data_IF_178512525413
#
_entry.id   IF_178512525413
#
_cell.length_a   1.000
_cell.length_b   1.000
_cell.length_c   1.000
_cell.angle_alpha   90.00
_cell.angle_beta   90.00
_cell.angle_gamma   90.00
#
_symmetry.space_group_name_H-M   'P 1'
#
loop_
_entity.id
_entity.type
_entity.pdbx_description
1 polymer ?
#
# COMPACT_ATOMS: atom_id res chain seq x y z
N UNK A 1 -43.64 0.89 2.57
CA UNK A 1 -42.43 0.30 3.48
C UNK A 1 -41.25 -0.25 2.18
N UNK A 2 -40.82 0.82 1.81
CA UNK A 2 -39.65 0.79 0.72
C UNK A 2 -38.20 -0.02 1.23
N UNK A 3 -38.42 -1.50 0.69
CA UNK A 3 -37.50 -2.68 1.46
C UNK A 3 -35.82 -2.00 1.26
N UNK A 4 -34.83 -0.83 2.27
CA UNK A 4 -33.72 -0.60 1.51
C UNK A 4 -32.71 -1.53 1.02
N UNK A 5 -32.56 -1.17 -0.50
CA UNK A 5 -31.59 -2.79 -0.86
C UNK A 5 -30.49 -2.55 0.17
N UNK A 6 -30.07 -3.66 1.09
CA UNK A 6 -28.85 -3.86 1.82
C UNK A 6 -27.52 -2.86 1.20
N UNK A 7 -26.75 -2.08 1.88
CA UNK A 7 -25.59 -1.36 1.55
C UNK A 7 -24.28 -2.44 1.10
N UNK A 8 -24.12 -2.43 -0.08
CA UNK A 8 -23.32 -3.32 -1.09
C UNK A 8 -21.99 -3.17 -0.40
N UNK A 9 -21.49 -4.70 0.02
CA UNK A 9 -19.40 -4.46 1.18
C UNK A 9 -18.66 -3.67 -0.20
N UNK A 10 -17.91 -3.26 0.66
CA UNK A 10 -16.56 -2.62 0.27
C UNK A 10 -15.85 -3.43 -0.84
N UNK A 11 -15.44 -2.99 -1.77
CA UNK A 11 -14.91 -3.78 -2.73
C UNK A 11 -16.08 -4.39 -3.69
N UNK A 12 -17.71 -4.27 -3.48
CA UNK A 12 -18.58 -5.07 -3.82
C UNK A 12 -18.50 -4.58 -5.74
N UNK A 13 -18.12 -5.57 -6.32
CA UNK A 13 -18.33 -5.17 -8.36
C UNK A 13 -19.79 -5.33 -7.92
N UNK A 14 -21.05 -4.90 -8.60
CA UNK A 14 -22.22 -5.16 -9.40
C UNK A 14 -21.52 -5.91 -10.64
N UNK A 15 -22.95 -7.08 -11.22
CA UNK A 15 -22.99 -7.64 -12.03
C UNK A 15 -23.10 -6.47 -13.74
N UNK A 16 -21.94 -6.72 -14.38
CA UNK A 16 -21.58 -6.17 -15.61
C UNK A 16 -22.77 -5.77 -16.64
N UNK A 17 -23.06 -4.78 -17.02
CA UNK A 17 -24.00 -4.43 -17.72
C UNK A 17 -23.65 -4.40 -19.36
N UNK A 18 -24.21 -5.04 -20.16
CA UNK A 18 -23.75 -4.80 -21.53
C UNK A 18 -24.50 -4.11 -22.75
N UNK A 19 -24.51 -3.15 -23.65
CA UNK A 19 -25.59 -2.67 -24.53
C UNK A 19 -24.96 -2.11 -25.65
N UNK A 20 -25.47 -2.65 -27.11
CA UNK A 20 -25.62 -2.22 -28.05
C UNK A 20 -25.64 -0.59 -27.98
N UNK A 21 -24.84 -0.09 -28.80
CA UNK A 21 -24.79 1.84 -28.70
C UNK A 21 -24.96 2.07 -30.25
N UNK A 22 -24.64 1.57 -31.19
CA UNK A 22 -24.65 1.57 -32.48
C UNK A 22 -24.86 0.10 -33.45
N UNK A 23 -25.66 0.18 -34.52
CA UNK A 23 -25.86 -0.93 -35.48
C UNK A 23 -24.48 -1.13 -36.28
N UNK A 24 -24.77 0.00 -36.85
CA UNK A 24 -23.36 0.67 -38.00
C UNK A 24 -22.60 1.75 -37.98
N UNK A 25 -21.41 1.82 -37.63
CA UNK A 25 -20.58 0.89 -37.23
C UNK A 25 -20.74 0.21 -35.98
N UNK A 26 -20.71 -1.14 -36.03
CA UNK A 26 -21.31 -1.83 -34.85
C UNK A 26 -20.40 -1.10 -33.19
N UNK A 27 -21.20 -0.92 -32.32
CA UNK A 27 -20.10 -0.51 -31.30
C UNK A 27 -21.30 -0.79 -29.73
N UNK A 28 -20.55 -1.40 -29.08
CA UNK A 28 -20.48 -2.12 -27.63
C UNK A 28 -20.27 -1.92 -26.76
N UNK A 29 -21.09 -1.30 -25.52
CA UNK A 29 -20.51 -0.61 -24.58
C UNK A 29 -20.81 -1.78 -23.16
N UNK A 30 -19.66 -2.05 -22.12
CA UNK A 30 -19.87 -2.74 -21.10
C UNK A 30 -19.54 -2.02 -19.60
N UNK A 31 -20.37 -1.90 -18.84
CA UNK A 31 -20.15 -0.57 -17.69
C UNK A 31 -20.56 -1.79 -16.47
N UNK A 32 -20.08 -1.11 -15.49
CA UNK A 32 -19.97 -1.73 -14.43
C UNK A 32 -19.89 -0.79 -12.79
N UNK A 33 -20.62 -0.72 -11.70
CA UNK A 33 -20.62 -0.22 -10.56
C UNK A 33 -19.36 -0.74 -9.58
N UNK A 34 -18.63 -0.42 -8.90
CA UNK A 34 -17.65 -0.39 -8.28
C UNK A 34 -18.07 0.11 -6.81
N UNK A 35 -18.22 -0.80 -5.66
CA UNK A 35 -18.24 0.30 -4.30
C UNK A 35 -16.93 0.81 -3.59
N UNK A 36 -16.15 1.91 -3.78
CA UNK A 36 -14.73 1.99 -3.03
C UNK A 36 -15.01 1.66 -1.58
N UNK A 37 -13.98 1.63 -0.99
CA UNK A 37 -13.22 1.53 0.51
C UNK A 37 -13.57 2.81 1.20
N UNK A 38 -13.19 4.11 -0.17
CA UNK A 38 -14.01 5.19 0.95
C UNK A 38 -15.44 5.46 0.63
N UNK A 39 -16.24 4.25 0.44
CA UNK A 39 -17.69 4.43 0.49
C UNK A 39 -18.31 5.20 -0.97
N UNK A 40 -17.56 5.62 -1.66
CA UNK A 40 -17.58 6.26 -3.22
C UNK A 40 -18.03 5.06 -3.50
N UNK A 41 -18.69 6.06 -5.00
CA UNK A 41 -19.24 4.59 -6.18
C UNK A 41 -18.33 5.31 -7.61
N UNK A 42 -17.53 4.20 -7.95
CA UNK A 42 -16.85 4.39 -9.12
C UNK A 42 -17.41 3.43 -10.36
N UNK A 43 -18.11 4.69 -11.23
CA UNK A 43 -18.85 3.54 -12.59
C UNK A 43 -17.96 3.27 -14.01
N UNK A 44 -16.90 2.79 -14.05
CA UNK A 44 -16.41 2.48 -15.09
C UNK A 44 -17.08 1.81 -16.09
N UNK A 45 -16.64 2.33 -17.61
CA UNK A 45 -17.11 1.60 -18.57
C UNK A 45 -16.26 2.03 -19.64
N UNK A 46 -16.41 1.13 -20.38
CA UNK A 46 -15.94 1.04 -21.96
C UNK A 46 -16.50 0.18 -23.09
N UNK A 47 -15.71 0.67 -24.22
CA UNK A 47 -16.31 0.34 -26.03
C UNK A 47 -15.46 -0.32 -26.26
N UNK A 48 -16.46 -1.11 -27.38
CA UNK A 48 -15.38 -2.04 -27.97
C UNK A 48 -16.36 -1.92 -29.17
N UNK A 49 -15.78 -2.48 -30.33
CA UNK A 49 -16.78 -2.96 -32.25
C UNK A 49 -17.73 -4.32 -31.73
N UNK A 50 -17.07 -5.20 -30.65
CA UNK A 50 -17.87 -6.63 -30.11
C UNK A 50 -18.24 -6.41 -28.72
N UNK A 51 -19.11 -7.06 -28.74
CA UNK A 51 -20.07 -7.23 -26.78
C UNK A 51 -18.27 -7.47 -26.28
N UNK A 52 -17.80 -8.94 -26.54
CA UNK A 52 -16.18 -9.12 -26.09
C UNK A 52 -15.38 -8.33 -26.20
N UNK A 53 -15.22 -7.27 -27.55
CA UNK A 53 -14.21 -6.84 -27.12
C UNK A 53 -14.48 -5.18 -25.71
N UNK A 54 -16.07 -5.03 -25.90
CA UNK A 54 -15.97 -4.08 -24.85
C UNK A 54 -16.06 -4.60 -23.31
N UNK A 55 -16.21 -5.82 -23.13
CA UNK A 55 -16.09 -6.57 -22.17
C UNK A 55 -14.27 -6.75 -21.64
N UNK A 56 -13.76 -7.14 -22.50
CA UNK A 56 -12.25 -6.73 -22.08
C UNK A 56 -11.62 -5.54 -21.84
N UNK A 57 -12.03 -4.70 -22.85
CA UNK A 57 -11.86 -3.35 -22.46
C UNK A 57 -12.02 -2.63 -21.52
N UNK A 58 -12.89 -3.32 -20.54
CA UNK A 58 -13.87 -2.79 -19.31
C UNK A 58 -12.88 -3.62 -18.16
N UNK A 59 -12.83 -4.62 -18.24
CA UNK A 59 -12.05 -5.68 -17.38
C UNK A 59 -10.39 -4.93 -17.10
N UNK A 60 -9.35 -4.62 -18.15
CA UNK A 60 -8.48 -3.48 -18.28
C UNK A 60 -8.40 -2.38 -17.43
N UNK A 61 -9.86 -1.85 -17.52
CA UNK A 61 -10.19 -0.39 -17.10
C UNK A 61 -10.43 -1.25 -15.75
N UNK A 62 -11.34 -1.97 -15.05
CA UNK A 62 -11.29 -2.44 -13.38
C UNK A 62 -10.42 -2.90 -13.31
N UNK A 63 -9.32 -2.99 -13.51
CA UNK A 63 -7.59 -3.69 -13.23
C UNK A 63 -7.30 -2.34 -12.83
N UNK A 64 -6.97 -1.27 -13.65
CA UNK A 64 -6.34 -0.43 -13.56
C UNK A 64 -6.73 0.43 -12.66
N UNK A 65 -8.14 0.45 -12.44
CA UNK A 65 -9.35 1.05 -11.12
C UNK A 65 -8.94 0.15 -9.94
N UNK A 66 -8.42 -0.86 -9.65
CA UNK A 66 -8.40 -1.53 -8.51
C UNK A 66 -6.68 -1.49 -8.82
N UNK A 67 -5.74 -1.61 -9.29
CA UNK A 67 -4.39 -1.60 -9.04
C UNK A 67 -4.12 1.10 -8.43
N UNK A 68 -5.07 1.58 -8.95
CA UNK A 68 -4.88 2.78 -8.14
C UNK A 68 -5.39 2.84 -7.47
N UNK A 69 -6.09 1.92 -6.68
CA UNK A 69 -7.04 1.66 -5.53
C UNK A 69 -6.00 0.91 -4.60
N UNK A 70 -5.33 0.19 -5.20
CA UNK A 70 -4.73 -0.77 -4.34
C UNK A 70 -3.15 -0.15 -4.55
N UNK A 71 -1.98 0.44 -5.73
CA UNK A 71 -1.01 0.97 -5.69
C UNK A 71 -0.98 2.81 -4.04
N UNK A 72 -2.14 2.86 -3.92
CA UNK A 72 -2.38 4.22 -2.86
C UNK A 72 -3.21 3.46 -1.79
N UNK A 73 -3.25 2.47 -2.08
CA UNK A 73 -4.11 1.48 -0.28
C UNK A 73 -2.64 0.67 0.08
N UNK A 74 -2.44 0.54 1.14
CA UNK A 74 -1.77 -0.04 1.59
C UNK A 74 -2.93 -0.77 2.70
N UNK A 75 -2.92 -2.23 2.85
CA UNK A 75 -3.63 -2.95 3.66
C UNK A 75 -2.81 -4.21 4.55
N UNK A 76 -3.70 -4.78 5.22
CA UNK A 76 -3.19 -5.85 6.21
C UNK A 76 -2.13 -6.85 5.75
N UNK A 77 -2.54 -6.85 4.09
CA UNK A 77 -2.00 -8.60 3.61
C UNK A 77 -1.02 -7.53 2.78
N UNK A 78 -0.75 -6.15 2.10
CA UNK A 78 0.51 -5.81 2.10
C UNK A 78 1.73 -5.79 2.38
N UNK A 79 2.84 -6.09 1.80
CA UNK A 79 4.31 -6.41 2.20
C UNK A 79 4.82 -5.14 3.02
N UNK A 80 5.60 -5.37 4.13
CA UNK A 80 5.71 -4.08 5.46
C UNK A 80 6.96 -3.52 4.75
N UNK A 81 7.58 -4.22 3.47
CA UNK A 81 8.88 -3.47 3.19
C UNK A 81 8.26 -2.17 1.89
N UNK A 82 7.16 -2.61 1.30
CA UNK A 82 6.32 -1.65 0.93
C UNK A 82 5.76 -0.29 1.35
N UNK A 83 5.33 -0.52 2.60
CA UNK A 83 4.87 0.46 4.02
C UNK A 83 6.44 1.19 4.21
N UNK A 84 7.58 0.49 4.34
CA UNK A 84 8.74 1.21 4.38
C UNK A 84 8.97 2.20 3.71
N UNK A 85 8.84 1.82 2.25
CA UNK A 85 9.44 2.67 1.18
C UNK A 85 8.20 3.42 1.14
N UNK A 86 6.74 3.89 0.95
CA UNK A 86 5.88 4.71 1.06
C UNK A 86 6.23 5.61 2.26
N UNK A 87 6.64 4.87 3.34
CA UNK A 87 6.92 5.85 4.64
C UNK A 87 8.55 6.58 4.47
N UNK A 88 9.61 6.51 3.65
CA UNK A 88 10.53 6.81 3.41
C UNK A 88 10.20 7.88 2.31
N UNK A 89 9.27 7.27 1.41
CA UNK A 89 9.19 8.47 0.62
C UNK A 89 8.29 9.90 0.95
N UNK A 90 7.52 9.88 1.65
CA UNK A 90 6.66 10.47 2.51
C UNK A 90 8.04 11.41 3.55
N UNK A 91 8.40 10.57 4.15
CA UNK A 91 9.74 11.80 4.73
C UNK A 91 10.62 12.28 4.07
N UNK A 92 11.00 12.06 3.07
CA UNK A 92 11.67 12.99 2.27
C UNK A 92 11.15 13.78 1.59
N UNK A 93 10.00 13.74 1.32
CA UNK A 93 8.81 14.99 1.11
C UNK A 93 8.95 16.55 2.13
N UNK A 94 9.44 15.60 3.85
CA UNK A 94 9.61 16.52 4.76
C UNK A 94 10.62 17.72 4.55
N UNK A 95 12.08 16.49 4.42
CA UNK A 95 12.67 17.48 3.97
C UNK A 95 13.32 18.21 2.86
N UNK A 96 12.04 17.64 1.63
CA UNK A 96 12.14 18.76 0.54
C UNK A 96 11.11 19.69 0.92
N UNK A 97 10.74 19.98 2.05
CA UNK A 97 9.89 20.91 2.33
C UNK A 97 10.68 21.64 3.53
N UNK A 98 11.76 21.35 3.86
CA UNK A 98 12.65 21.61 4.92
C UNK A 98 12.34 21.60 6.35
N UNK A 99 11.29 20.83 6.84
CA UNK A 99 10.44 20.07 7.71
C UNK A 99 11.31 19.10 8.41
N UNK A 100 12.45 18.65 8.00
CA UNK A 100 13.87 18.04 8.78
C UNK A 100 14.69 18.34 7.75
N UNK A 101 15.79 17.81 8.77
CA UNK A 101 16.94 17.49 8.16
C UNK A 101 17.86 16.73 7.34
N UNK A 102 18.38 16.80 6.08
CA UNK A 102 18.70 15.81 4.85
C UNK A 102 19.84 14.95 5.67
N UNK A 103 19.94 15.32 6.46
CA UNK A 103 21.26 14.42 7.14
C UNK A 103 19.93 12.78 7.87
N UNK A 104 19.09 13.31 8.36
CA UNK A 104 17.90 12.54 9.10
C UNK A 104 17.27 11.70 7.97
N UNK A 105 17.39 11.83 6.86
CA UNK A 105 17.08 10.93 5.92
C UNK A 105 17.69 9.99 5.21
N UNK A 106 19.13 10.00 5.02
CA UNK A 106 20.27 8.86 4.94
C UNK A 106 20.26 8.36 5.71
N UNK A 107 20.50 8.82 7.52
CA UNK A 107 20.26 7.88 8.89
C UNK A 107 18.92 7.01 8.78
N UNK A 108 17.85 7.34 8.11
CA UNK A 108 16.84 7.10 8.09
C UNK A 108 16.66 6.14 6.76
N UNK A 109 17.02 6.29 5.98
CA UNK A 109 17.28 5.24 4.59
C UNK A 109 17.56 4.22 4.64
N UNK A 110 19.21 4.19 5.52
CA UNK A 110 20.42 3.25 5.88
C UNK A 110 19.25 2.29 7.11
N UNK A 111 18.34 2.63 8.03
CA UNK A 111 18.30 1.86 8.41
C UNK A 111 16.64 1.27 8.17
N UNK A 112 15.68 1.87 7.17
CA UNK A 112 14.80 0.75 6.55
C UNK A 112 15.70 0.09 5.55
N UNK A 113 16.98 0.17 4.74
CA UNK A 113 17.15 -1.18 4.69
C UNK A 113 17.93 -2.31 5.47
N UNK A 114 18.40 -1.86 6.30
CA UNK A 114 18.17 -3.06 7.74
C UNK A 114 17.45 -3.61 8.43
N UNK A 115 16.01 -2.96 8.12
CA UNK A 115 14.54 -3.52 8.57
C UNK A 115 14.39 -4.26 6.86
N UNK A 116 14.36 -3.47 6.41
CA UNK A 116 13.98 -4.76 4.94
C UNK A 116 14.09 -5.77 4.52
N UNK A 117 15.81 -5.68 4.77
CA UNK A 117 16.61 -7.09 4.67
C UNK A 117 15.78 -8.46 5.81
N UNK A 118 15.35 -7.86 7.05
CA UNK A 118 14.53 -8.29 8.16
C UNK A 118 13.56 -8.98 7.91
N UNK A 119 12.61 -8.12 7.90
CA UNK A 119 10.67 -8.06 7.73
C UNK A 119 10.38 -7.25 6.78
N UNK A 120 11.09 -6.91 5.63
CA UNK A 120 10.49 -6.63 4.36
C UNK A 120 9.48 -7.44 3.52
N UNK A 121 9.47 -8.56 3.41
CA UNK A 121 8.56 -9.67 2.64
C UNK A 121 7.40 -10.26 3.27
N UNK A 122 7.23 -9.56 5.17
CA UNK A 122 6.23 -10.06 5.69
C UNK A 122 4.96 -9.25 5.25
N UNK A 123 3.69 -9.90 5.71
CA UNK A 123 2.66 -8.95 5.87
C UNK A 123 2.57 -7.95 6.97
N UNK A 124 1.73 -7.39 6.78
CA UNK A 124 1.41 -6.04 7.90
C UNK A 124 0.98 -6.58 8.78
N UNK A 125 0.26 -7.63 9.13
CA UNK A 125 -0.19 -8.47 10.08
C UNK A 125 0.78 -9.43 10.68
N UNK A 126 1.64 -9.70 10.33
CA UNK A 126 2.73 -10.54 10.19
C UNK A 126 3.64 -9.92 11.58
N UNK A 127 3.80 -8.44 10.90
CA UNK A 127 4.59 -7.21 11.54
C UNK A 127 4.45 -6.57 12.54
N UNK A 128 2.59 -6.86 12.84
CA UNK A 128 1.99 -6.46 14.50
C UNK A 128 3.02 -7.25 15.42
N UNK A 129 3.60 -8.31 15.62
CA UNK A 129 3.73 -9.33 16.18
C UNK A 129 4.96 -8.52 17.54
N UNK A 130 5.00 -8.14 18.29
CA UNK A 130 5.77 -7.35 19.33
C UNK A 130 6.91 -8.19 19.29
N UNK A 131 7.22 -9.92 19.83
CA UNK A 131 8.33 -10.24 19.80
C UNK A 131 9.22 -10.51 18.49
N UNK A 132 8.51 -10.70 17.22
CA UNK A 132 9.25 -10.41 16.15
C UNK A 132 10.07 -8.89 15.96
N UNK A 133 9.36 -8.38 16.45
CA UNK A 133 9.92 -6.59 16.12
C UNK A 133 11.08 -6.87 17.25
N UNK A 134 10.84 -7.50 18.21
CA UNK A 134 12.51 -7.28 19.43
C UNK A 134 13.31 -8.01 18.90
N UNK A 135 12.82 -9.07 18.32
CA UNK A 135 14.10 -9.91 17.87
C UNK A 135 15.16 -9.57 16.67
N UNK A 136 14.28 -8.91 16.06
CA UNK A 136 14.62 -7.80 14.72
C UNK A 136 15.41 -6.61 15.06
N UNK A 137 15.02 -6.10 16.25
CA UNK A 137 16.28 -5.02 17.19
C UNK A 137 16.92 -5.46 17.42
N UNK A 138 17.24 -6.60 18.27
CA UNK A 138 18.11 -7.46 18.46
C UNK A 138 19.10 -7.87 17.93
N UNK A 139 18.49 -8.35 16.67
CA UNK A 139 19.40 -8.92 15.60
C UNK A 139 20.24 -7.71 15.23
N UNK A 140 19.57 -6.00 15.00
CA UNK A 140 20.69 -5.43 14.25
C UNK A 140 21.21 -4.91 15.49
N UNK A 141 20.90 -4.35 16.36
CA UNK A 141 22.19 -4.13 17.66
C UNK A 141 23.19 -5.21 17.51
N UNK A 142 23.36 -6.47 17.52
CA UNK A 142 24.24 -7.71 17.36
C UNK A 142 25.43 -7.41 16.24
N UNK A 143 24.42 -7.21 15.05
CA UNK A 143 25.03 -6.91 13.86
C UNK A 143 26.02 -5.54 13.94
N UNK A 144 25.08 -4.44 14.65
CA UNK A 144 25.91 -2.99 14.52
C UNK A 144 27.39 -3.38 15.87
N UNK A 145 27.27 -3.88 16.70
CA UNK A 145 28.25 -4.13 17.83
C UNK A 145 29.46 -4.99 17.16
N UNK A 146 29.11 -6.12 16.31
CA UNK A 146 30.13 -6.79 15.71
C UNK A 146 31.07 -6.10 14.82
N UNK A 147 30.76 -4.67 13.55
CA UNK A 147 31.44 -3.45 12.76
C UNK A 147 32.22 -2.93 13.62
N UNK A 148 33.36 -3.13 12.72
CA UNK A 148 34.69 -2.32 13.23
C UNK A 148 34.58 -1.01 13.17
N UNK A 149 33.09 -0.18 12.24
CA UNK A 149 33.08 1.39 12.52
C UNK A 149 32.14 1.44 13.71
N UNK A 150 31.47 0.53 14.73
CA UNK A 150 30.52 1.47 16.04
C UNK A 150 31.54 1.35 17.11
N UNK A 151 31.77 2.32 17.29
CA UNK A 151 32.47 2.43 18.73
C UNK A 151 31.33 2.06 20.15
N UNK A 152 30.83 0.93 20.60
CA UNK A 152 30.27 0.67 21.21
C UNK A 152 29.11 -0.83 21.20
N UNK A 153 28.39 -0.56 21.79
CA UNK A 153 27.48 -2.21 21.76
C UNK A 153 26.18 -2.09 21.28
N UNK A 154 26.28 -1.44 20.05
CA UNK A 154 25.51 -1.53 18.96
C UNK A 154 24.14 -0.83 19.14
N UNK A 155 23.53 -0.17 20.57
CA UNK A 155 22.56 0.38 20.78
C UNK A 155 22.40 1.59 20.49
N UNK A 156 23.39 2.51 19.73
CA UNK A 156 22.24 3.85 18.92
C UNK A 156 21.80 3.66 17.55
N UNK A 157 22.45 2.10 17.21
CA UNK A 157 21.76 1.57 15.59
C UNK A 157 20.24 0.67 16.37
N UNK A 158 19.77 0.25 17.05
CA UNK A 158 19.16 -0.28 17.77
C UNK A 158 18.16 0.71 17.89
N UNK A 159 18.55 1.87 18.97
CA UNK A 159 17.58 2.45 19.14
C UNK A 159 17.24 3.65 17.94
N UNK A 160 17.64 3.53 16.87
CA UNK A 160 17.90 4.20 15.64
C UNK A 160 16.29 3.54 14.86
N UNK A 161 16.78 2.44 14.63
CA UNK A 161 15.93 1.34 14.20
C UNK A 161 14.60 0.82 14.93
N UNK A 162 14.52 1.33 16.06
CA UNK A 162 13.24 1.00 16.93
C UNK A 162 12.32 2.38 16.36
N UNK A 163 12.63 3.81 16.27
CA UNK A 163 12.16 4.70 16.25
C UNK A 163 11.75 5.07 14.39
N UNK A 164 12.61 4.19 13.99
CA UNK A 164 11.98 3.89 12.37
C UNK A 164 10.72 3.27 12.47
N UNK A 165 11.10 2.18 13.43
CA UNK A 165 10.26 1.03 13.11
C UNK A 165 8.85 1.43 13.59
N UNK A 166 8.99 2.08 14.54
CA UNK A 166 7.72 2.90 15.51
C UNK A 166 7.07 3.92 14.19
N UNK A 167 7.88 4.49 13.81
CA UNK A 167 6.84 5.52 12.59
C UNK A 167 6.56 4.96 11.25
N UNK A 168 7.18 3.41 11.15
CA UNK A 168 6.60 2.80 9.98
C UNK A 168 5.12 2.27 10.66
N UNK A 169 5.31 1.76 11.67
CA UNK A 169 4.27 1.25 12.03
C UNK A 169 2.72 2.54 12.17
N UNK A 170 3.22 2.87 12.87
CA UNK A 170 2.29 4.78 12.51
C UNK A 170 2.04 5.41 11.56
N UNK A 171 2.57 4.87 10.38
CA UNK A 171 2.43 5.00 9.21
C UNK A 171 1.19 4.85 8.26
N UNK A 172 1.86 3.22 8.64
CA UNK A 172 0.69 1.65 8.57
C UNK A 172 -0.66 1.57 8.97
N UNK A 173 -0.55 1.68 10.11
CA UNK A 173 -2.30 2.42 10.84
C UNK A 173 -2.81 3.61 10.23
N UNK A 174 -2.40 4.64 10.23
CA UNK A 174 -2.93 6.10 9.37
C UNK A 174 -3.26 5.58 7.66
N UNK A 175 -2.49 4.52 7.73
CA UNK A 175 -2.92 3.93 6.12
C UNK A 175 -4.20 2.61 5.95
N UNK A 176 -4.28 2.74 7.29
CA UNK A 176 -5.44 1.04 7.84
C UNK A 176 -4.88 -0.32 7.11
N UNK A 177 -3.57 -0.47 7.07
CA UNK A 177 -2.42 -1.18 7.14
C UNK A 177 -2.34 -2.61 7.96
N UNK A 178 -2.48 -1.51 8.85
CA UNK A 178 -2.05 -2.02 10.74
C UNK A 178 -3.14 -1.01 11.67
#
# INVERSE_FOLDING_TARGET
MGTGRPRAELGYVSEISYRKIREDPELWEARVRIRLRNGRYARPSARGATERAARNALKKRITKIADRVVGSILSSESRFGLVMDKWLAEFKKKVDRSERAEKSYYDYRDTVAQLKDRMGELACWEAENPGLCDEVLKSIREEAAKSKRSKGDGYAAAKRARTVLSNVCGYAMRHNAM
#
